data_IF_397719192100
#
_entry.id   IF_397719192100
#
_cell.length_a   1.000
_cell.length_b   1.000
_cell.length_c   1.000
_cell.angle_alpha   90.00
_cell.angle_beta   90.00
_cell.angle_gamma   90.00
#
_symmetry.space_group_name_H-M   'P 1'
#
loop_
_entity.id
_entity.type
_entity.pdbx_description
1 polymer ?
#
# COMPACT_ATOMS: atom_id res chain seq x y z
N UNK A 1 -31.10 0.03 -9.58
CA UNK A 1 -29.84 -0.05 -8.38
C UNK A 1 -29.61 1.16 -7.65
N UNK A 2 -29.95 0.61 -6.35
CA UNK A 2 -29.72 2.43 -5.67
C UNK A 2 -28.27 2.35 -5.50
N UNK A 3 -28.47 3.99 -5.20
CA UNK A 3 -26.69 4.51 -5.74
C UNK A 3 -25.91 3.76 -4.65
N UNK A 4 -25.46 3.41 -3.41
CA UNK A 4 -25.02 2.73 -2.22
C UNK A 4 -24.57 1.83 -3.40
N UNK A 5 -25.04 0.55 -4.06
CA UNK A 5 -24.63 -0.63 -4.75
C UNK A 5 -24.18 -0.14 -5.80
N UNK A 6 -24.09 1.06 -6.52
CA UNK A 6 -23.55 1.14 -7.60
C UNK A 6 -21.69 2.08 -7.25
N UNK A 7 -21.97 2.72 -5.98
CA UNK A 7 -20.74 3.55 -5.06
C UNK A 7 -19.73 2.00 -5.15
N UNK A 8 -20.28 1.09 -4.12
CA UNK A 8 -19.29 0.06 -3.69
C UNK A 8 -18.45 -0.72 -5.18
N UNK A 9 -19.78 -0.76 -6.32
CA UNK A 9 -19.22 -1.67 -7.67
C UNK A 9 -18.31 -1.32 -8.00
N UNK A 10 -18.58 0.51 -8.30
CA UNK A 10 -17.45 1.18 -8.75
C UNK A 10 -15.93 1.66 -8.01
N UNK A 11 -16.05 1.51 -6.81
CA UNK A 11 -15.10 1.31 -5.90
C UNK A 11 -14.22 -0.01 -6.53
N UNK A 12 -14.78 -0.89 -6.15
CA UNK A 12 -14.19 -2.41 -6.22
C UNK A 12 -13.73 -2.60 -7.67
N UNK A 13 -14.43 -1.86 -8.62
CA UNK A 13 -13.41 -2.37 -9.96
C UNK A 13 -12.27 -1.82 -10.04
N UNK A 14 -12.64 -0.15 -9.37
CA UNK A 14 -11.32 0.79 -10.25
C UNK A 14 -10.29 0.56 -8.96
N UNK A 15 -10.71 0.06 -7.78
CA UNK A 15 -9.46 -1.25 -7.51
C UNK A 15 -8.57 -2.41 -7.51
N UNK A 16 -9.62 -2.71 -8.20
CA UNK A 16 -9.11 -4.26 -8.74
C UNK A 16 -8.20 -4.04 -10.20
N UNK A 17 -9.05 -2.84 -10.97
CA UNK A 17 -8.19 -2.31 -12.11
C UNK A 17 -6.71 -2.23 -11.72
N UNK A 18 -6.27 -1.36 -10.90
CA UNK A 18 -4.97 -0.53 -10.19
C UNK A 18 -4.43 -1.60 -9.83
N UNK A 19 -5.28 -2.77 -8.84
CA UNK A 19 -4.34 -3.76 -8.42
C UNK A 19 -3.62 -4.81 -9.65
N UNK A 20 -4.47 -5.08 -10.68
CA UNK A 20 -3.77 -5.65 -11.43
C UNK A 20 -2.61 -4.98 -12.26
N UNK A 21 -2.84 -3.72 -12.51
CA UNK A 21 -1.56 -3.00 -13.46
C UNK A 21 -0.58 -3.02 -12.43
N UNK A 22 -0.66 -2.85 -11.08
CA UNK A 22 0.51 -2.27 -10.21
C UNK A 22 0.82 -4.41 -9.86
N UNK A 23 0.41 -5.41 -10.17
CA UNK A 23 0.38 -6.16 -9.75
C UNK A 23 1.73 -6.65 -11.21
N UNK A 24 1.24 -6.46 -12.09
CA UNK A 24 2.01 -6.66 -13.68
C UNK A 24 3.29 -5.94 -13.97
N UNK A 25 3.50 -4.65 -13.19
CA UNK A 25 4.73 -3.73 -12.90
C UNK A 25 5.60 -4.65 -11.66
N UNK A 26 5.04 -4.63 -10.70
CA UNK A 26 5.58 -5.76 -9.35
C UNK A 26 6.14 -6.79 -10.25
N UNK A 27 5.61 -7.37 -10.97
CA UNK A 27 5.86 -9.09 -11.32
C UNK A 27 7.18 -8.79 -12.63
N UNK A 28 7.54 -7.81 -12.98
CA UNK A 28 8.47 -7.56 -13.99
C UNK A 28 9.48 -7.53 -13.28
N UNK A 29 9.64 -6.81 -12.25
CA UNK A 29 10.59 -6.55 -11.21
C UNK A 29 10.64 -7.60 -9.98
N UNK A 30 10.10 -9.03 -10.50
CA UNK A 30 10.29 -9.87 -9.39
C UNK A 30 9.41 -10.28 -8.40
N UNK A 31 8.44 -9.13 -8.21
CA UNK A 31 7.75 -9.05 -7.04
C UNK A 31 6.40 -9.39 -6.83
N UNK A 32 5.85 -9.83 -6.26
CA UNK A 32 4.30 -9.99 -5.83
C UNK A 32 3.68 -8.77 -5.70
N UNK A 33 2.70 -8.83 -5.66
CA UNK A 33 1.40 -6.87 -5.14
C UNK A 33 1.65 -7.24 -3.81
N UNK A 34 1.86 -7.76 -3.02
CA UNK A 34 1.91 -7.71 -1.32
C UNK A 34 2.93 -7.29 -1.18
N UNK A 35 4.42 -7.58 -1.96
CA UNK A 35 5.52 -7.89 -1.52
C UNK A 35 5.45 -5.84 -1.97
N UNK A 36 5.40 -5.26 -2.96
CA UNK A 36 5.45 -4.19 -3.43
C UNK A 36 4.87 -3.45 -2.73
N UNK A 37 3.75 -3.72 -1.90
CA UNK A 37 3.22 -3.42 -1.05
C UNK A 37 3.81 -2.73 -0.33
N UNK A 38 4.30 -3.57 1.03
CA UNK A 38 5.23 -3.26 2.31
C UNK A 38 6.47 -2.42 1.45
N UNK A 39 7.35 -2.84 0.72
CA UNK A 39 8.82 -1.90 0.43
C UNK A 39 8.01 -0.72 0.00
N UNK A 40 6.76 -0.59 -0.45
CA UNK A 40 6.42 1.08 -1.02
C UNK A 40 5.97 1.74 0.34
N UNK A 41 5.00 0.83 1.46
CA UNK A 41 4.82 1.82 2.59
C UNK A 41 6.38 1.80 3.26
N UNK A 42 7.37 1.45 3.50
CA UNK A 42 8.35 1.63 4.00
C UNK A 42 8.79 2.82 3.73
N UNK A 43 9.12 2.78 2.07
CA UNK A 43 9.78 3.68 1.32
C UNK A 43 9.22 5.43 1.69
N UNK A 44 7.62 4.79 1.39
CA UNK A 44 6.90 6.82 1.90
C UNK A 44 7.14 7.11 3.50
N UNK A 45 6.87 6.01 4.49
CA UNK A 45 6.87 5.97 5.96
C UNK A 45 8.07 5.80 6.84
N UNK A 46 9.16 5.34 6.10
CA UNK A 46 10.11 4.72 6.87
C UNK A 46 10.12 3.63 7.70
N UNK A 47 10.99 3.25 8.62
CA UNK A 47 10.93 2.26 9.19
C UNK A 47 9.54 1.77 9.93
N UNK A 48 9.12 0.73 9.89
CA UNK A 48 7.50 0.58 10.66
C UNK A 48 7.76 -0.93 11.69
N UNK A 49 6.92 -1.30 12.66
CA UNK A 49 6.60 -2.32 13.11
C UNK A 49 5.48 -3.00 12.01
N UNK A 50 5.31 -4.50 12.43
CA UNK A 50 4.76 -4.83 11.62
C UNK A 50 3.34 -4.80 11.54
N UNK A 51 2.72 -4.30 12.73
CA UNK A 51 1.22 -3.83 12.79
C UNK A 51 0.99 -2.64 12.57
N UNK A 52 2.15 -1.60 12.00
CA UNK A 52 2.20 -0.26 10.98
C UNK A 52 1.89 -0.32 9.76
N UNK A 53 2.65 -1.76 9.20
CA UNK A 53 2.90 -2.22 7.84
C UNK A 53 1.46 -2.89 7.65
N UNK A 54 0.87 -3.27 8.25
CA UNK A 54 -0.63 -4.25 8.51
C UNK A 54 -1.57 -2.59 7.60
N UNK A 55 -1.33 -2.05 8.61
CA UNK A 55 -2.28 -0.47 8.23
C UNK A 55 -2.10 0.43 7.35
N UNK A 56 -0.56 0.36 6.78
CA UNK A 56 -0.20 1.02 5.92
C UNK A 56 -0.22 0.65 4.34
N UNK A 57 -0.12 -1.03 4.22
CA UNK A 57 0.02 -1.44 3.20
C UNK A 57 -1.47 -1.43 2.58
N UNK A 58 -1.51 -1.02 1.08
CA UNK A 58 -2.71 -0.79 0.16
C UNK A 58 -3.46 -2.28 0.39
N UNK A 59 -2.49 -3.08 0.17
CA UNK A 59 -3.15 -4.44 -0.49
C UNK A 59 -3.52 -5.45 0.86
N UNK A 60 -4.89 -6.14 0.45
CA UNK A 60 -5.24 -7.18 1.99
C UNK A 60 -4.78 -8.51 1.71
N UNK A 61 -4.25 -8.45 0.38
CA UNK A 61 -3.93 -10.23 -0.02
C UNK A 61 -2.94 -10.44 0.65
N UNK A 62 -2.73 -11.80 1.22
CA UNK A 62 -1.67 -12.36 1.96
C UNK A 62 -1.61 -12.12 3.74
N UNK A 63 -0.72 -12.55 4.06
CA UNK A 63 -0.05 -12.63 5.24
C UNK A 63 0.94 -11.60 5.32
N UNK A 64 0.63 -10.26 6.26
CA UNK A 64 2.13 -9.56 6.17
C UNK A 64 2.96 -10.43 6.59
N UNK A 65 3.06 -11.20 8.03
CA UNK A 65 4.46 -11.64 8.45
C UNK A 65 4.79 -12.51 7.21
N UNK A 66 4.06 -13.86 6.93
CA UNK A 66 4.85 -14.13 5.66
C UNK A 66 5.82 -13.59 4.69
N UNK A 67 5.18 -12.06 4.12
CA UNK A 67 5.40 -11.70 3.20
C UNK A 67 6.62 -10.75 3.90
N UNK A 68 6.70 -9.93 4.62
CA UNK A 68 8.09 -9.60 5.29
C UNK A 68 9.11 -10.75 5.51
N UNK A 69 8.48 -11.97 5.98
CA UNK A 69 9.56 -12.76 5.80
C UNK A 69 10.39 -13.61 4.73
N UNK A 70 9.39 -13.25 3.76
CA UNK A 70 9.70 -13.56 2.33
C UNK A 70 11.08 -12.84 1.96
N UNK A 71 10.76 -11.53 2.22
CA UNK A 71 11.21 -9.94 1.78
C UNK A 71 12.71 -10.20 2.27
N UNK A 72 12.76 -10.72 3.15
CA UNK A 72 14.09 -10.63 4.53
C UNK A 72 14.77 -11.61 4.00
N UNK A 73 14.05 -12.66 3.02
CA UNK A 73 14.67 -13.97 2.71
C UNK A 73 15.86 -13.31 1.58
N UNK A 74 15.11 -12.90 1.11
CA UNK A 74 15.15 -11.55 -0.37
C UNK A 74 16.54 -10.63 -0.05
N UNK A 75 17.04 -10.26 0.81
CA UNK A 75 17.92 -9.39 1.18
C UNK A 75 16.57 -7.83 1.12
N UNK A 76 15.73 -8.04 0.86
CA UNK A 76 14.73 -6.20 0.42
C UNK A 76 14.71 -5.84 1.76
N UNK A 77 15.05 -6.36 2.75
CA UNK A 77 14.09 -5.87 4.43
C UNK A 77 14.90 -6.37 5.36
N UNK A 78 15.19 -5.78 6.70
CA UNK A 78 15.29 -6.25 7.96
C UNK A 78 15.17 -6.20 8.74
N UNK A 79 14.60 -6.94 10.04
CA UNK A 79 14.11 -6.54 11.20
C UNK A 79 15.04 -6.37 12.30
N UNK A 80 14.63 -5.66 13.41
CA UNK A 80 15.33 -4.86 14.42
C UNK A 80 14.20 -5.47 15.55
N UNK A 81 14.55 -5.75 16.72
CA UNK A 81 14.38 -5.34 17.53
C UNK A 81 13.50 -4.24 18.04
N UNK A 82 12.21 -3.57 18.57
CA UNK A 82 12.30 -2.26 19.22
C UNK A 82 12.69 -2.04 20.36
N UNK A 83 13.95 -0.78 20.17
CA UNK A 83 13.97 -0.64 21.86
C UNK A 83 13.57 -0.23 22.83
N UNK A 84 11.98 0.32 22.25
CA UNK A 84 11.57 0.34 23.05
C UNK A 84 9.96 -0.17 23.73
N UNK A 85 9.95 -1.71 22.98
CA UNK A 85 9.19 -2.88 23.23
C UNK A 85 9.82 -4.09 22.78
N UNK A 86 10.53 -4.29 23.54
CA UNK A 86 10.62 -5.68 23.02
C UNK A 86 10.18 -6.85 22.51
N UNK A 87 8.89 -6.87 22.55
CA UNK A 87 7.84 -7.81 22.04
C UNK A 87 7.54 -7.33 20.41
N UNK A 88 8.23 -5.94 19.99
CA UNK A 88 8.28 -5.58 18.87
C UNK A 88 9.57 -5.90 17.78
N UNK A 89 9.18 -5.56 16.62
CA UNK A 89 9.81 -5.63 15.56
C UNK A 89 9.78 -4.96 14.52
N UNK A 90 10.60 -3.87 14.19
CA UNK A 90 10.96 -2.89 13.34
C UNK A 90 10.98 -3.34 12.30
N UNK A 91 10.63 -3.27 10.95
CA UNK A 91 10.91 -3.85 9.47
C UNK A 91 11.36 -2.40 9.08
N UNK A 92 12.74 -2.62 8.14
CA UNK A 92 13.74 -1.34 7.13
C UNK A 92 13.60 -1.79 6.26
N UNK A 93 13.54 -0.60 5.02
CA UNK A 93 14.93 -1.23 3.64
C UNK A 93 15.95 -1.47 4.14
N UNK A 94 16.99 -2.57 3.33
CA UNK A 94 18.02 -2.66 3.08
C UNK A 94 18.38 -1.76 2.07
N UNK A 95 19.60 -1.72 2.01
CA UNK A 95 20.44 -0.54 0.52
C UNK A 95 19.93 -1.32 -0.28
N UNK A 96 19.82 -2.91 -0.90
CA UNK A 96 19.32 -3.47 -2.14
C UNK A 96 17.67 -2.98 -2.07
N UNK A 97 16.85 -3.12 -0.76
CA UNK A 97 15.25 -2.82 -1.00
C UNK A 97 14.87 -1.30 -1.44
N UNK A 98 15.66 -0.52 -0.64
CA UNK A 98 15.84 1.01 -1.42
C UNK A 98 15.68 0.97 -3.17
N UNK A 99 17.14 0.30 -3.01
CA UNK A 99 17.46 0.58 -4.49
C UNK A 99 16.05 -0.04 -5.84
N UNK A 100 15.47 -0.95 -5.13
CA UNK A 100 14.47 -1.83 -6.30
C UNK A 100 13.29 -1.02 -5.94
N UNK A 101 12.98 -0.69 -5.01
CA UNK A 101 11.60 -0.12 -4.95
C UNK A 101 11.58 1.23 -5.40
N UNK A 102 12.90 2.42 -5.41
CA UNK A 102 13.11 3.24 -5.97
C UNK A 102 13.08 3.29 -7.73
N UNK A 103 12.83 2.32 -8.12
CA UNK A 103 12.91 2.06 -9.15
C UNK A 103 11.72 1.71 -9.98
N UNK A 104 10.89 0.95 -8.87
CA UNK A 104 9.39 0.25 -9.39
C UNK A 104 8.59 1.16 -9.07
N UNK A 105 8.79 2.06 -8.02
CA UNK A 105 7.44 3.14 -7.24
C UNK A 105 7.30 4.09 -8.89
N UNK A 106 8.44 5.25 -9.61
CA UNK A 106 8.07 5.74 -10.66
C UNK A 106 7.23 5.10 -11.50
N UNK A 107 7.18 3.97 -11.75
CA UNK A 107 6.69 3.47 -12.90
C UNK A 107 5.03 2.89 -12.28
N UNK A 108 5.04 2.81 -11.51
CA UNK A 108 3.31 2.55 -10.12
C UNK A 108 2.81 3.87 -10.54
N UNK A 109 3.46 5.24 -10.37
CA UNK A 109 2.88 5.97 -10.31
C UNK A 109 2.90 7.27 -11.63
N UNK A 110 3.16 6.94 -12.38
CA UNK A 110 3.14 6.65 -13.85
C UNK A 110 1.91 6.30 -14.64
N UNK A 111 1.53 4.97 -13.92
CA UNK A 111 0.48 3.94 -14.50
C UNK A 111 -0.55 4.41 -13.60
N UNK A 112 -0.78 5.17 -12.43
CA UNK A 112 -1.97 5.89 -11.66
C UNK A 112 -2.23 7.34 -12.12
N UNK A 113 -0.84 8.14 -12.99
CA UNK A 113 -1.21 9.38 -13.22
C UNK A 113 -1.96 9.37 -14.62
N UNK A 114 -2.03 8.54 -15.16
CA UNK A 114 -2.28 7.93 -16.34
C UNK A 114 -4.06 7.81 -16.63
N UNK A 115 -4.10 6.46 -15.58
CA UNK A 115 -5.31 5.90 -15.39
C UNK A 115 -6.45 7.12 -14.34
N UNK A 116 -6.03 8.33 -13.44
CA UNK A 116 -6.54 9.18 -12.99
C UNK A 116 -6.71 10.61 -13.93
N UNK A 117 -6.25 10.23 -14.84
CA UNK A 117 -6.22 11.39 -16.54
C UNK A 117 -7.56 11.72 -16.66
N UNK A 118 -8.46 10.73 -16.25
CA UNK A 118 -9.68 11.17 -16.42
C UNK A 118 -10.44 11.97 -15.92
N UNK A 119 -10.00 12.31 -14.81
CA UNK A 119 -10.36 13.56 -13.93
C UNK A 119 -9.99 14.69 -14.08
N UNK A 120 -10.40 15.89 -13.96
CA UNK A 120 -9.59 16.82 -13.92
C UNK A 120 -8.98 17.02 -11.61
N UNK A 121 -7.99 18.27 -12.14
CA UNK A 121 -7.39 18.18 -10.24
C UNK A 121 -8.14 18.46 -9.40
N UNK A 122 -9.63 19.21 -9.79
CA UNK A 122 -10.35 19.59 -9.16
C UNK A 122 -11.08 18.52 -8.48
N UNK A 123 -11.76 17.48 -9.55
CA UNK A 123 -12.52 16.26 -9.35
C UNK A 123 -11.36 15.37 -8.31
N UNK A 124 -9.86 15.16 -8.52
CA UNK A 124 -9.24 14.50 -7.88
C UNK A 124 -9.28 14.78 -6.50
N UNK A 125 -8.92 16.40 -6.04
CA UNK A 125 -9.41 17.25 -5.14
C UNK A 125 -10.39 17.09 -4.31
N UNK A 126 -11.65 16.64 -4.91
CA UNK A 126 -13.34 16.42 -4.02
C UNK A 126 -13.35 14.79 -3.90
N UNK A 127 -12.54 14.42 -4.57
CA UNK A 127 -12.65 12.35 -4.60
C UNK A 127 -12.55 11.85 -3.46
N UNK A 128 -10.93 12.52 -3.25
CA UNK A 128 -9.65 12.54 -2.10
C UNK A 128 -10.54 12.85 -0.41
N UNK A 129 -11.62 14.28 -0.85
CA UNK A 129 -12.04 14.67 0.53
C UNK A 129 -13.71 13.72 0.79
N UNK A 130 -13.88 13.07 -0.18
CA UNK A 130 -15.33 12.94 -0.38
C UNK A 130 -14.16 11.24 1.01
N UNK A 131 -13.84 10.54 0.43
CA UNK A 131 -12.91 9.71 1.09
C UNK A 131 -12.75 9.49 2.33
N UNK A 132 -12.11 10.76 2.46
CA UNK A 132 -11.49 11.20 3.80
C UNK A 132 -12.57 11.31 5.04
N UNK A 133 -13.64 11.59 4.04
CA UNK A 133 -14.98 12.11 4.66
C UNK A 133 -15.66 10.79 6.08
N UNK A 134 -15.41 9.41 4.71
CA UNK A 134 -15.67 7.99 5.15
C UNK A 134 -14.88 7.87 5.97
N UNK A 135 -13.34 8.05 5.86
CA UNK A 135 -12.30 7.43 7.39
C UNK A 135 -12.47 8.40 8.50
N UNK A 136 -12.61 9.22 8.16
CA UNK A 136 -12.65 10.10 9.54
C UNK A 136 -14.56 9.23 10.31
N UNK A 137 -15.39 8.90 9.55
CA UNK A 137 -16.48 8.69 10.38
C UNK A 137 -16.40 7.68 10.96
N UNK A 138 -15.74 6.79 10.29
CA UNK A 138 -15.07 4.92 10.56
C UNK A 138 -14.19 4.88 11.94
N UNK A 139 -13.57 5.83 12.18
CA UNK A 139 -12.27 6.10 13.34
C UNK A 139 -13.61 6.59 14.37
N UNK A 140 -14.48 7.66 14.39
CA UNK A 140 -15.12 7.55 15.30
C UNK A 140 -16.51 6.74 15.90
N UNK A 141 -16.49 6.05 15.11
CA UNK A 141 -17.44 4.69 15.39
C UNK A 141 -16.55 3.60 16.75
N UNK A 142 -15.71 3.30 16.08
CA UNK A 142 -14.67 2.71 16.71
C UNK A 142 -14.10 3.14 18.25
N UNK A 143 -14.21 4.72 18.10
CA UNK A 143 -14.01 5.24 19.49
C UNK A 143 -15.17 5.31 20.58
N UNK A 144 -15.83 5.12 20.44
CA UNK A 144 -17.72 4.85 21.48
C UNK A 144 -17.75 3.10 21.39
#
# INVERSE_FOLDING_TARGET
MREDSYLIIALHRLVKDLDRETAAISSAHGLTLPQFAVLEALLSKGSLTVGEIKEAALSSNGTIPVVIGNLQKMGLVERAQDPADHRRSIVSLTKEGRALIERIAPENERMFKGKFGVWTKDEKIELVRLLAAYRKQAHSAHEE
#
